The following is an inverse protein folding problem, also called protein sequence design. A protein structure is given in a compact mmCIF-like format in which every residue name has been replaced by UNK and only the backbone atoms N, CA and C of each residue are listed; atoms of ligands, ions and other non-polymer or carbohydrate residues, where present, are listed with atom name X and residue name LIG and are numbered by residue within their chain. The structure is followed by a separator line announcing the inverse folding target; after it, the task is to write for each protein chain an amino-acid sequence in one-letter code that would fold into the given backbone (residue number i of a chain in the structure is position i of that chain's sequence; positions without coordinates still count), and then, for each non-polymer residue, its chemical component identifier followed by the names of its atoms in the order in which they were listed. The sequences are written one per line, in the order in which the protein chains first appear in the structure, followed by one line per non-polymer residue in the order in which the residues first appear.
data_IF_421290989797
#
_entry.id   IF_421290989797
#
_cell.length_a   1.000
_cell.length_b   1.000
_cell.length_c   1.000
_cell.angle_alpha   90.00
_cell.angle_beta   90.00
_cell.angle_gamma   90.00
#
_symmetry.space_group_name_H-M   'P 1'
#
loop_
_entity.id
_entity.type
_entity.pdbx_description
1 polymer ?
#
# COMPACT_ATOMS: atom_id res chain seq x y z
N UNK A 1 -5.05 -6.98 -8.76
CA UNK A 1 -4.10 -6.88 -7.25
C UNK A 1 -3.13 -7.46 -7.49
N UNK A 2 -2.29 -6.94 -6.68
CA UNK A 2 -0.89 -8.19 -6.62
C UNK A 2 -0.80 -8.21 -5.16
N UNK A 3 -0.29 -8.61 -4.58
CA UNK A 3 0.79 -8.32 -2.90
C UNK A 3 2.06 -9.00 -2.72
N UNK A 4 2.86 -8.59 -2.40
CA UNK A 4 3.86 -8.34 -2.33
C UNK A 4 4.34 -8.77 -0.64
N UNK A 5 5.51 -9.24 0.10
CA UNK A 5 6.24 -9.12 1.14
C UNK A 5 7.06 -8.51 1.24
N UNK A 6 7.47 -7.95 2.14
CA UNK A 6 8.64 -6.77 2.85
C UNK A 6 10.05 -7.89 3.20
N UNK A 7 10.76 -7.29 3.31
CA UNK A 7 11.86 -7.90 3.65
C UNK A 7 12.38 -7.64 5.04
N UNK A 8 12.20 -9.09 5.97
CA UNK A 8 12.35 -8.84 7.19
C UNK A 8 13.65 -9.12 7.90
N UNK A 9 13.76 -8.62 9.01
CA UNK A 9 15.05 -8.35 9.63
C UNK A 9 15.04 -9.81 10.41
N UNK A 10 14.19 -10.56 11.56
CA UNK A 10 13.96 -11.27 11.59
C UNK A 10 12.31 -12.06 12.02
N UNK A 11 11.94 -12.82 12.63
CA UNK A 11 10.63 -13.25 12.54
C UNK A 11 9.70 -12.41 12.95
N UNK A 12 9.87 -11.32 13.65
CA UNK A 12 9.03 -10.39 14.48
C UNK A 12 9.25 -8.65 13.77
N UNK A 13 10.63 -8.40 13.37
CA UNK A 13 10.35 -7.36 12.83
C UNK A 13 11.02 -7.41 11.36
N UNK A 14 10.58 -6.23 10.44
CA UNK A 14 10.92 -6.02 9.64
C UNK A 14 12.11 -4.93 9.41
N UNK A 15 12.74 -4.96 7.90
CA UNK A 15 13.27 -4.05 8.01
C UNK A 15 13.06 -2.24 7.72
N UNK A 16 12.36 -2.31 7.17
CA UNK A 16 11.12 -1.28 7.34
C UNK A 16 9.78 -1.32 7.12
N UNK A 17 9.14 -0.54 8.18
CA UNK A 17 7.55 -0.93 8.19
C UNK A 17 6.69 -0.79 7.33
N UNK A 18 5.36 -1.36 6.49
CA UNK A 18 4.81 -1.35 6.20
C UNK A 18 4.37 0.77 5.46
N UNK A 19 3.84 1.23 6.70
CA UNK A 19 3.69 2.84 6.59
C UNK A 19 4.61 3.42 5.89
N UNK A 20 5.92 3.15 6.07
CA UNK A 20 6.73 3.71 5.32
C UNK A 20 7.20 3.64 3.90
N UNK A 21 6.83 2.22 3.79
CA UNK A 21 7.27 1.98 1.98
C UNK A 21 5.54 2.64 1.38
N UNK A 22 4.12 2.79 2.01
CA UNK A 22 3.17 3.07 1.26
C UNK A 22 3.41 4.20 1.23
N UNK A 23 3.67 5.24 2.31
CA UNK A 23 4.25 6.47 1.77
C UNK A 23 5.17 7.05 0.65
N UNK A 24 6.24 5.70 0.47
CA UNK A 24 7.31 6.12 -0.66
C UNK A 24 6.57 5.86 -1.60
N UNK A 25 5.57 4.84 -1.98
CA UNK A 25 5.19 4.15 -3.16
C UNK A 25 4.08 5.95 -3.60
N UNK A 26 3.23 6.37 -2.31
CA UNK A 26 1.93 7.22 -3.03
C UNK A 26 3.09 8.57 -3.14
N UNK A 27 4.24 9.22 -2.70
CA UNK A 27 4.37 10.20 -2.58
C UNK A 27 5.91 10.54 -3.45
N UNK A 28 6.42 9.18 -3.88
CA UNK A 28 7.52 9.10 -4.81
C UNK A 28 7.60 8.46 -5.43
N UNK A 29 7.22 7.22 -5.96
CA UNK A 29 7.54 6.18 -6.99
C UNK A 29 5.86 6.34 -7.86
N UNK A 30 4.81 6.18 -7.42
CA UNK A 30 3.94 6.65 -8.12
C UNK A 30 3.71 7.69 -8.68
N UNK A 31 3.82 9.14 -8.14
CA UNK A 31 3.99 10.27 -9.10
C UNK A 31 5.67 10.63 -10.36
N UNK A 32 6.16 9.84 -10.06
CA UNK A 32 7.16 9.32 -10.42
C UNK A 32 7.20 8.78 -12.19
N UNK A 33 6.16 7.09 -12.02
CA UNK A 33 5.27 6.75 -12.83
C UNK A 33 4.70 7.56 -13.76
N UNK A 34 3.53 8.58 -12.85
CA UNK A 34 2.47 9.40 -13.23
C UNK A 34 3.15 10.22 -15.05
N UNK A 35 4.44 10.69 -13.65
CA UNK A 35 5.26 11.77 -15.42
C UNK A 35 5.51 10.92 -16.10
N UNK A 36 6.13 9.54 -15.81
CA UNK A 36 6.67 8.92 -17.10
C UNK A 36 5.80 8.49 -18.26
N UNK A 37 4.08 8.26 -17.62
CA UNK A 37 3.54 7.85 -18.34
C UNK A 37 2.74 9.60 -18.79
N UNK A 38 3.10 10.08 -18.58
CA UNK A 38 2.62 11.41 -19.20
C UNK A 38 3.26 11.59 -20.48
N UNK A 39 5.25 11.52 -20.08
CA UNK A 39 5.84 11.95 -21.14
C UNK A 39 5.94 10.75 -22.17
N UNK A 40 5.07 9.61 -22.26
CA UNK A 40 5.12 8.82 -23.34
C UNK A 40 3.95 8.85 -23.77
N UNK A 41 3.07 8.98 -23.32
CA UNK A 41 1.63 9.10 -24.20
C UNK A 41 0.85 10.21 -24.28
N UNK A 42 1.16 11.54 -23.73
CA UNK A 42 0.83 12.88 -23.59
C UNK A 42 -0.45 12.84 -23.40
N UNK A 43 -0.91 12.28 -22.10
CA UNK A 43 -1.77 11.97 -21.34
C UNK A 43 -2.37 11.95 -19.90
N UNK A 44 -2.65 12.01 -18.84
CA UNK A 44 -2.58 11.76 -17.63
C UNK A 44 -3.08 9.92 -17.60
N UNK A 45 -2.05 9.27 -16.21
CA UNK A 45 -2.72 8.01 -15.96
C UNK A 45 -4.08 7.83 -16.36
N UNK A 46 -4.99 7.11 -16.99
CA UNK A 46 -5.98 6.60 -16.96
C UNK A 46 -7.24 5.82 -15.62
N UNK A 47 -6.08 5.53 -14.55
CA UNK A 47 -6.58 5.28 -13.37
C UNK A 47 -5.50 5.57 -12.32
N UNK A 48 -6.02 5.64 -11.18
CA UNK A 48 -5.50 5.41 -9.86
C UNK A 48 -5.07 4.31 -9.16
N UNK A 49 -3.91 4.20 -8.66
CA UNK A 49 -3.20 3.15 -7.93
C UNK A 49 -3.27 3.29 -6.23
N UNK A 50 -3.89 1.91 -5.20
CA UNK A 50 -3.87 2.66 -4.30
C UNK A 50 -3.50 1.32 -3.38
N UNK A 51 -2.76 1.44 -2.85
CA UNK A 51 -1.73 0.77 -1.68
C UNK A 51 -2.59 0.15 -0.23
N UNK A 52 -2.44 -0.74 -0.04
CA UNK A 52 -2.98 -1.04 1.46
C UNK A 52 -1.75 -2.26 2.03
N UNK A 53 -1.87 -2.09 3.55
CA UNK A 53 -1.29 -3.36 4.59
C UNK A 53 -2.46 -4.07 5.14
N UNK A 54 -2.48 -4.93 4.75
CA UNK A 54 -2.68 -6.15 5.74
C UNK A 54 -2.30 -6.41 6.90
N UNK A 55 -3.16 -5.84 7.92
CA UNK A 55 -3.23 -5.34 9.38
C UNK A 55 -2.28 -6.46 9.97
N UNK A 56 -1.07 -6.06 10.93
CA UNK A 56 -0.65 -6.89 11.43
C UNK A 56 0.42 -7.96 10.65
N UNK A 57 0.48 -7.48 9.02
CA UNK A 57 1.61 -8.29 8.73
C UNK A 57 2.60 -7.57 7.73
N UNK A 58 3.42 -8.15 6.97
CA UNK A 58 4.80 -7.65 5.95
C UNK A 58 4.01 -7.42 4.66
N UNK A 59 2.77 -8.03 4.48
CA UNK A 59 2.06 -7.53 2.88
C UNK A 59 1.67 -5.78 2.62
N UNK A 60 1.99 -6.05 1.44
CA UNK A 60 1.47 -4.50 0.95
C UNK A 60 0.53 -5.33 -0.57
N UNK A 61 -0.31 -4.56 -0.30
CA UNK A 61 -1.03 -4.74 -1.48
C UNK A 61 -1.98 -3.62 -2.51
N UNK A 62 -1.23 -4.09 -3.48
CA UNK A 62 -1.22 -2.95 -5.21
C UNK A 62 -2.91 -3.28 -5.47
N UNK A 63 -3.90 -1.92 -5.67
CA UNK A 63 -4.87 -2.55 -6.12
C UNK A 63 -5.21 -1.43 -7.05
N UNK A 64 -6.17 -1.66 -8.44
CA UNK A 64 -6.58 -0.56 -9.20
C UNK A 64 -7.60 -1.20 -10.22
N UNK A 65 -8.36 0.39 -9.94
CA UNK A 65 -9.79 0.01 -10.48
C UNK A 65 -9.48 0.81 -12.21
N UNK A 66 -10.08 -0.21 -13.12
CA UNK A 66 -9.48 0.24 -14.50
C UNK A 66 -10.61 -0.90 -15.20
N UNK A 67 -11.04 -0.10 -16.35
CA UNK A 67 -11.38 -1.05 -17.88
C UNK A 67 -10.24 -2.32 -18.16
N UNK A 68 -11.13 -2.74 -18.89
CA UNK A 68 -10.40 -4.00 -19.40
C UNK A 68 -9.46 -3.88 -20.62
N UNK A 69 -9.54 -2.48 -21.46
CA UNK A 69 -9.13 -2.38 -22.04
C UNK A 69 -7.17 -1.95 -21.70
N UNK A 70 -7.70 -1.30 -20.65
CA UNK A 70 -6.29 -0.69 -19.34
C UNK A 70 -5.50 -1.60 -19.54
N UNK A 71 -5.92 -2.99 -19.39
CA UNK A 71 -5.10 -4.04 -18.65
C UNK A 71 -3.56 -4.07 -18.45
N UNK A 72 -3.61 -3.80 -19.96
CA UNK A 72 -1.64 -4.22 -19.80
C UNK A 72 -1.45 -2.64 -19.45
N UNK A 73 -1.91 -1.40 -19.41
CA UNK A 73 -0.94 -0.59 -18.73
C UNK A 73 -1.24 -0.18 -17.33
N UNK A 74 -1.57 -1.26 -16.93
CA UNK A 74 -1.65 -1.11 -15.27
C UNK A 74 -0.77 -2.39 -14.72
N UNK A 75 -0.69 -3.36 -15.52
CA UNK A 75 0.45 -4.27 -15.25
C UNK A 75 1.46 -3.62 -15.61
N UNK A 76 1.67 -2.96 -16.57
CA UNK A 76 3.12 -2.12 -17.24
C UNK A 76 3.34 -1.06 -15.44
N UNK A 77 2.58 -0.48 -15.43
CA UNK A 77 2.74 0.40 -14.07
C UNK A 77 3.24 -0.52 -12.80
N UNK A 78 2.02 -1.27 -12.48
CA UNK A 78 2.65 -2.36 -11.39
C UNK A 78 3.61 -2.96 -11.58
N UNK A 79 3.98 -3.16 -12.92
CA UNK A 79 5.45 -3.67 -12.68
C UNK A 79 6.56 -3.30 -11.93
N UNK A 80 6.47 -1.72 -13.05
CA UNK A 80 7.32 -0.17 -12.92
C UNK A 80 7.90 -0.32 -11.28
N UNK A 81 6.24 -0.32 -10.50
CA UNK A 81 6.13 0.01 -9.01
C UNK A 81 6.99 -0.79 -7.84
N UNK A 82 6.55 -2.48 -8.64
CA UNK A 82 7.57 -3.43 -7.53
C UNK A 82 8.70 -3.87 -8.04
N UNK A 83 9.25 -3.17 -9.41
CA UNK A 83 10.84 -3.32 -9.71
C UNK A 83 11.52 -2.03 -8.73
N UNK A 84 10.89 -1.20 -8.17
CA UNK A 84 11.61 -0.01 -7.98
C UNK A 84 11.34 -0.20 -5.82
N UNK A 85 10.42 -1.01 -5.80
CA UNK A 85 10.28 -1.58 -4.43
C UNK A 85 11.21 -3.12 -4.17
N UNK A 86 11.50 -3.59 -5.10
CA UNK A 86 12.67 -4.84 -4.72
C UNK A 86 13.78 -4.17 -4.99
N UNK A 87 13.89 -3.63 -5.44
CA UNK A 87 15.50 -3.19 -5.60
C UNK A 87 15.82 -2.23 -4.41
N UNK A 88 14.93 -1.56 -4.25
CA UNK A 88 14.97 -0.58 -3.05
C UNK A 88 14.90 -1.27 -1.16
N UNK A 89 13.99 -2.70 -1.41
CA UNK A 89 13.93 -3.78 -0.51
C UNK A 89 15.20 -4.57 -0.22
N UNK A 90 15.91 -4.62 -1.92
CA UNK A 90 17.16 -5.52 -1.82
C UNK A 90 18.62 -4.54 -1.19
N UNK A 91 18.51 -3.50 -1.61
CA UNK A 91 19.52 -2.58 -1.33
C UNK A 91 19.71 -2.38 0.09
N UNK A 92 17.89 -2.32 1.26
CA UNK A 92 18.10 -2.27 2.66
C UNK A 92 18.68 -3.88 2.98
N UNK A 93 18.36 -4.80 2.66
CA UNK A 93 18.76 -6.12 2.50
C UNK A 93 20.43 -6.09 2.77
N UNK A 94 20.78 -5.71 1.66
CA UNK A 94 22.29 -5.64 1.42
C UNK A 94 22.98 -4.55 2.58
N UNK A 95 22.49 -3.63 2.95
CA UNK A 95 23.24 -2.80 4.11
C UNK A 95 23.10 -3.57 5.39
N UNK A 96 21.92 -4.21 5.45
CA UNK A 96 21.61 -4.56 7.15
C UNK A 96 22.79 -5.51 6.74
N UNK A 97 22.96 -6.73 5.86
CA UNK A 97 23.86 -7.66 5.85
C UNK A 97 25.51 -6.96 5.84
N UNK A 98 25.96 -5.90 5.51
CA UNK A 98 27.03 -6.00 5.40
C UNK A 98 26.83 -4.98 7.15
N UNK A 99 26.20 -4.07 7.69
CA UNK A 99 26.23 -3.86 9.11
C UNK A 99 26.53 -5.14 10.08
N UNK A 100 25.65 -6.36 9.57
CA UNK A 100 26.01 -7.27 10.91
C UNK A 100 27.34 -7.89 10.45
N UNK A 101 27.90 -7.97 9.47
CA UNK A 101 28.92 -8.88 8.79
C UNK A 101 30.19 -7.84 8.97
N UNK A 102 30.28 -6.76 9.36
CA UNK A 102 31.48 -5.37 10.01
C UNK A 102 31.08 -5.96 11.43
N UNK A 103 30.04 -6.20 12.16
CA UNK A 103 29.91 -6.39 13.83
C UNK A 103 30.49 -7.87 13.56
N UNK A 104 30.44 -8.58 12.93
CA UNK A 104 30.74 -10.27 13.13
C UNK A 104 32.56 -10.37 13.15
N UNK A 105 32.53 -9.37 12.50
CA UNK A 105 33.98 -9.09 11.93
C UNK A 105 35.08 -8.59 13.23
N UNK A 106 34.46 -7.73 13.47
CA UNK A 106 35.13 -6.50 14.88
C UNK A 106 35.02 -7.96 15.85
N UNK A 107 33.78 -8.38 16.40
CA UNK A 107 33.78 -9.40 17.27
C UNK A 107 35.05 -10.67 17.35
N UNK A 108 35.31 -10.97 15.84
CA UNK A 108 35.83 -12.28 15.94
C UNK A 108 37.53 -11.92 15.95
N UNK A 109 37.75 -10.17 15.50
CA UNK A 109 39.26 -10.06 15.99
C UNK A 109 39.40 -9.80 17.24
N UNK A 110 37.98 -9.88 18.15
CA UNK A 110 38.09 -9.49 19.13
C UNK A 110 38.03 -10.54 20.62
N UNK A 111 37.65 -11.54 19.91
CA UNK A 111 37.82 -13.06 20.40
C UNK A 111 39.47 -13.49 20.49
N UNK A 112 39.62 -13.39 19.16
CA UNK A 112 41.38 -13.55 19.05
C UNK A 112 41.86 -12.90 19.63
N UNK A 113 42.05 -11.88 20.00
CA UNK A 113 42.80 -11.15 21.06
C UNK A 113 42.46 -11.19 22.23
N UNK A 114 41.42 -11.82 22.76
CA UNK A 114 41.17 -12.19 24.27
C UNK A 114 41.98 -13.49 24.37
N UNK A 115 41.32 -14.24 23.00
CA UNK A 115 41.90 -15.68 23.44
C UNK A 115 43.47 -15.95 23.10
N UNK A 116 44.53 -14.82 23.23
CA UNK A 116 45.69 -14.90 23.26
C UNK A 116 46.44 -14.53 24.64
N UNK A 117 45.54 -13.40 25.38
CA UNK A 117 45.68 -13.36 26.70
C UNK A 117 44.81 -13.25 28.21
N UNK A 118 44.35 -14.44 27.95
CA UNK A 118 43.26 -15.26 28.86
C UNK A 118 43.82 -14.86 30.33
N UNK A 119 44.18 -13.99 31.00
CA UNK A 119 43.88 -14.23 32.43
C UNK A 119 43.00 -14.11 33.30
N UNK A 120 43.00 -14.58 34.80
CA UNK A 120 42.28 -14.80 35.59
C UNK A 120 41.43 -13.82 35.51
N UNK A 121 39.75 -13.98 35.02
CA UNK A 121 38.70 -13.20 34.73
C UNK A 121 38.32 -12.96 32.88
N UNK A 122 39.39 -13.08 32.27
CA UNK A 122 38.99 -12.82 30.85
C UNK A 122 38.13 -13.82 30.44
N UNK A 123 38.01 -15.50 30.81
CA UNK A 123 36.91 -16.15 30.66
C UNK A 123 35.75 -16.20 30.24
N UNK A 124 34.83 -15.21 30.83
CA UNK A 124 33.62 -14.76 31.12
C UNK A 124 33.05 -13.64 29.83
N UNK A 125 34.33 -12.42 29.37
CA UNK A 125 34.31 -12.00 28.39
C UNK A 125 34.48 -12.48 27.10
N UNK A 126 35.12 -13.36 27.29
CA UNK A 126 35.12 -14.42 26.12
C UNK A 126 34.09 -14.60 25.46
N UNK A 127 33.49 -15.28 26.89
CA UNK A 127 31.85 -16.52 26.61
C UNK A 127 30.90 -15.45 26.14
N UNK A 128 30.82 -14.21 26.46
CA UNK A 128 29.86 -13.01 25.97
C UNK A 128 30.13 -12.22 24.82
N UNK A 129 31.46 -12.51 24.10
CA UNK A 129 31.80 -12.10 22.60
C UNK A 129 31.39 -13.81 22.08
N UNK A 130 31.49 -14.57 22.29
CA UNK A 130 31.64 -16.05 21.18
C UNK A 130 29.85 -16.09 21.46
N UNK A 131 29.04 -15.50 22.25
CA UNK A 131 27.63 -15.93 22.42
C UNK A 131 26.96 -14.46 21.63
N UNK A 132 27.37 -13.47 21.47
CA UNK A 132 27.14 -12.39 21.05
C UNK A 132 27.84 -12.77 19.40
N UNK A 133 28.43 -13.33 18.91
CA UNK A 133 29.07 -13.52 17.79
C UNK A 133 27.94 -14.55 16.78
N UNK A 134 27.32 -15.53 17.50
CA UNK A 134 26.87 -16.38 17.74
C UNK A 134 24.82 -15.58 17.25
N UNK A 135 24.77 -14.90 18.22
CA UNK A 135 23.28 -14.52 17.42
C UNK A 135 23.44 -13.68 16.79
N UNK A 136 24.84 -12.99 16.20
CA UNK A 136 24.86 -12.66 14.96
C UNK A 136 24.37 -12.40 13.59
N UNK A 137 25.13 -14.18 13.53
CA UNK A 137 25.84 -15.42 12.93
C UNK A 137 23.75 -15.38 12.75
N UNK A 138 23.40 -15.99 13.57
CA UNK A 138 21.39 -16.30 13.43
C UNK A 138 20.75 -15.30 13.01
N UNK A 139 21.00 -13.92 13.04
CA UNK A 139 20.15 -13.12 12.72
C UNK A 139 20.53 -12.60 11.13
N UNK A 140 22.08 -12.86 10.76
CA UNK A 140 22.03 -13.19 9.12
C UNK A 140 21.51 -13.93 8.53
N UNK A 141 20.84 -14.93 9.18
CA UNK A 141 20.70 -15.93 8.47
C UNK A 141 18.91 -16.39 8.32
N UNK A 142 18.60 -15.30 9.11
CA UNK A 142 17.10 -15.30 9.62
C UNK A 142 16.51 -13.62 8.46
N UNK A 143 17.65 -13.45 8.05
CA UNK A 143 17.17 -11.77 7.46
C UNK A 143 16.56 -12.80 6.24
N UNK A 144 15.21 -12.06 6.03
CA UNK A 144 14.39 -12.71 5.16
C UNK A 144 14.46 -11.64 3.63
N UNK A 145 13.90 -11.92 2.47
CA UNK A 145 14.07 -11.21 1.25
C UNK A 145 12.45 -10.72 1.12
N UNK A 146 12.50 -9.74 0.25
CA UNK A 146 11.15 -9.05 -0.19
C UNK A 146 10.73 -10.59 -1.13
N UNK A 147 9.47 -10.59 -1.51
CA UNK A 147 8.49 -11.42 -2.57
C UNK A 147 7.57 -11.27 -3.30
N UNK A 148 7.16 -11.50 -4.21
CA UNK A 148 5.87 -10.97 -4.76
C UNK A 148 4.99 -12.13 -4.95
N UNK A 149 4.15 -11.81 -3.62
CA UNK A 149 3.33 -13.40 -2.96
C UNK A 149 2.01 -14.10 -4.45
N UNK A 150 1.54 -12.96 -4.88
CA UNK A 150 0.51 -12.98 -5.57
C UNK A 150 0.76 -12.08 -6.87
N UNK A 151 0.85 -12.67 -7.71
CA UNK A 151 0.99 -11.79 -9.33
C UNK A 151 -0.41 -11.51 -10.05
N UNK A 152 -0.58 -10.36 -10.75
CA UNK A 152 -1.72 -9.37 -10.81
C UNK A 152 -2.70 -10.58 -11.30
N UNK A 153 -3.87 -10.52 -10.11
CA UNK A 153 -4.93 -11.23 -9.96
C UNK A 153 -6.62 -9.65 -10.91
N UNK A 154 -6.99 -10.21 -11.53
CA UNK A 154 -7.68 -9.35 -12.17
C UNK A 154 -9.44 -10.24 -11.39
N UNK A 155 -10.58 -9.10 -11.07
CA UNK A 155 -11.46 -9.37 -9.75
C UNK A 155 -12.39 -10.00 -10.93
N UNK A 156 -13.02 -11.18 -10.74
CA UNK A 156 -14.10 -11.62 -11.25
C UNK A 156 -15.44 -10.99 -11.67
N UNK A 157 -15.29 -10.04 -10.38
CA UNK A 157 -16.54 -8.94 -9.80
C UNK A 157 -16.35 -7.67 -10.09
N UNK A 158 -17.16 -7.34 -11.38
CA UNK A 158 -17.23 -5.99 -11.71
C UNK A 158 -17.24 -4.77 -10.30
N UNK A 159 -16.41 -4.51 -9.70
CA UNK A 159 -16.30 -3.29 -9.00
C UNK A 159 -16.86 -1.59 -9.05
N UNK A 160 -17.25 -1.95 -9.76
CA UNK A 160 -18.36 -0.47 -10.31
C UNK A 160 -19.58 -0.22 -9.49
N UNK A 161 -20.15 0.68 -9.64
CA UNK A 161 -21.39 1.16 -8.56
C UNK A 161 -22.69 0.43 -9.06
N UNK A 162 -23.20 -0.16 -7.81
CA UNK A 162 -24.08 -1.18 -8.09
C UNK A 162 -25.09 -0.45 -9.04
N UNK A 163 -25.46 -0.59 -10.21
CA UNK A 163 -26.91 0.16 -11.60
C UNK A 163 -27.68 0.43 -11.01
N UNK A 164 -28.38 -0.95 -9.87
CA UNK A 164 -29.80 -1.08 -9.85
C UNK A 164 -29.93 -0.27 -8.03
N UNK A 165 -28.87 0.04 -7.85
CA UNK A 165 -28.89 0.98 -6.59
C UNK A 165 -28.79 3.03 -7.16
N UNK A 166 -28.46 2.67 -7.99
CA UNK A 166 -28.67 4.13 -9.07
C UNK A 166 -30.17 4.39 -9.32
N UNK A 167 -30.47 3.29 -9.91
CA UNK A 167 -31.84 3.47 -10.51
C UNK A 167 -32.83 3.41 -9.45
N UNK A 168 -32.83 2.86 -8.72
CA UNK A 168 -33.96 2.50 -6.92
C UNK A 168 -33.53 4.49 -6.37
N UNK A 169 -32.63 4.69 -6.29
CA UNK A 169 -32.40 6.28 -5.41
C UNK A 169 -32.96 6.73 -6.91
N UNK A 170 -32.68 7.12 -7.87
CA UNK A 170 -33.80 8.10 -9.35
C UNK A 170 -34.76 7.87 -8.68
N UNK A 171 -35.59 6.46 -8.72
CA UNK A 171 -37.06 6.44 -8.91
C UNK A 171 -37.84 7.16 -7.83
N UNK A 172 -36.72 6.46 -6.18
CA UNK A 172 -37.37 7.59 -4.91
C UNK A 172 -37.02 9.14 -5.10
N UNK A 173 -36.35 9.58 -5.78
CA UNK A 173 -36.07 10.99 -5.79
C UNK A 173 -36.72 11.47 -7.01
N UNK A 174 -37.38 10.98 -7.81
CA UNK A 174 -38.58 11.20 -8.96
C UNK A 174 -40.08 11.02 -8.07
N UNK A 175 -40.35 9.80 -7.73
CA UNK A 175 -41.69 9.96 -6.72
C UNK A 175 -41.55 11.31 -5.59
N UNK A 176 -40.87 11.57 -4.82
CA UNK A 176 -40.61 12.66 -4.10
C UNK A 176 -40.84 13.77 -4.57
N UNK A 177 -39.95 14.29 -6.08
CA UNK A 177 -40.15 15.27 -6.57
C UNK A 177 -41.69 15.62 -7.23
N UNK A 178 -42.13 14.43 -7.62
CA UNK A 178 -43.68 14.48 -8.07
C UNK A 178 -44.33 14.88 -7.66
N UNK A 179 -44.37 14.36 -6.11
CA UNK A 179 -45.66 14.56 -4.79
C UNK A 179 -45.19 16.17 -4.46
N UNK A 180 -43.91 16.64 -4.55
CA UNK A 180 -43.77 18.04 -4.34
C UNK A 180 -44.35 18.83 -5.06
N UNK A 181 -44.35 18.56 -6.57
CA UNK A 181 -44.64 19.31 -7.43
C UNK A 181 -46.30 19.40 -8.10
N UNK A 182 -47.09 18.11 -7.52
CA UNK A 182 -48.30 17.93 -7.16
C UNK A 182 -49.06 18.88 -6.02
N UNK A 183 -48.07 18.77 -5.33
CA UNK A 183 -48.53 19.95 -3.76
C UNK A 183 -48.97 21.56 -4.54
N UNK A 184 -47.17 21.85 -4.77
CA UNK A 184 -47.69 23.31 -5.54
C UNK A 184 -48.53 23.23 -6.38
N UNK A 185 -48.64 22.91 -7.39
CA UNK A 185 -50.11 22.95 -8.30
C UNK A 185 -51.21 23.14 -7.89
N UNK A 186 -51.34 22.02 -6.18
CA UNK A 186 -53.03 22.12 -5.94
C UNK A 186 -52.93 23.71 -4.95
N UNK A 187 -51.64 23.77 -4.40
CA UNK A 187 -51.27 25.26 -3.71
C UNK A 187 -51.73 26.31 -4.32
N UNK A 188 -51.14 26.45 -5.96
CA UNK A 188 -51.19 27.36 -6.73
C UNK A 188 -52.67 27.20 -7.03
N UNK A 189 -53.50 26.49 -7.31
CA UNK A 189 -54.96 26.31 -7.74
C UNK A 189 -55.79 27.19 -6.58
N UNK A 190 -55.56 26.28 -5.30
CA UNK A 190 -56.64 26.90 -4.69
C UNK A 190 -56.26 28.55 -4.19
N UNK A 191 -55.09 29.26 -4.31
CA UNK A 191 -54.70 30.68 -4.10
C UNK A 191 -55.35 31.06 -5.33
N UNK A 192 -55.18 31.00 -6.24
CA UNK A 192 -55.58 31.38 -7.75
C UNK A 192 -57.61 31.53 -7.76
N UNK A 193 -58.11 30.61 -6.53
CA UNK A 193 -59.88 30.53 -6.28
C UNK A 193 -60.31 31.50 -5.47
N UNK A 194 -58.85 32.09 -4.06
CA UNK A 194 -59.25 32.70 -3.09
C UNK A 194 -59.13 34.09 -3.62
N UNK A 195 -57.74 34.01 -4.64
CA UNK A 195 -57.87 35.34 -5.53
C UNK A 195 -59.30 35.77 -5.93
N UNK A 196 -59.42 35.36 -6.62
CA UNK A 196 -60.89 35.32 -7.53
C UNK A 196 -62.16 35.20 -6.90
N UNK A 197 -62.54 34.91 -6.00
CA UNK A 197 -63.74 35.39 -5.13
C UNK A 197 -63.22 36.63 -4.13
N UNK A 198 -62.22 37.26 -4.34
CA UNK A 198 -62.22 38.54 -3.49
C UNK A 198 -61.77 39.75 -4.89
N UNK A 199 -62.04 39.52 -5.44
CA UNK A 199 -62.40 40.24 -6.57
C UNK A 199 -63.33 40.57 -7.18
N UNK A 200 -64.10 39.84 -6.35
CA UNK A 200 -65.52 39.94 -6.85
C UNK A 200 -66.78 40.57 -6.05
N UNK A 201 -66.40 41.24 -5.39
CA UNK A 201 -67.40 42.27 -4.23
C UNK A 201 -66.98 43.62 -4.31
#
# INVERSE_FOLDING_TARGET
MISVSLAEKDSETLIQTPETVIATLQTRWLPEEQVLYYTKNESKLPFSVSFQNTKDTALIRFSTGATVEQKQQVEEVHAALIEKLSQHQENLVRIEQAGINAQIKSLSTAIDSMAVNITDGGGLALSGAMQKKSELESALQNLGNFEVIVSARQSIEKTGPKRSLIVALAVILGLMLGIFVAFMAEFGASVKKQLAVTDGR
#
